data_IF_098056258158
#
_entry.id   IF_098056258158
#
_cell.length_a   1.000
_cell.length_b   1.000
_cell.length_c   1.000
_cell.angle_alpha   90.00
_cell.angle_beta   90.00
_cell.angle_gamma   90.00
#
_symmetry.space_group_name_H-M   'P 1'
#
loop_
_entity.id
_entity.type
_entity.pdbx_description
1 polymer ?
#
# COMPACT_ATOMS: atom_id res chain seq x y z
N UNK A 1 -1.52 -9.37 -13.44
CA UNK A 1 -0.81 -9.38 -11.76
C UNK A 1 -1.84 -8.62 -10.99
N UNK A 2 -2.69 -9.39 -10.20
CA UNK A 2 -3.54 -8.56 -8.94
C UNK A 2 -3.14 -7.07 -8.41
N UNK A 3 -2.04 -6.61 -8.39
CA UNK A 3 -1.13 -5.72 -7.89
C UNK A 3 -1.19 -4.41 -8.77
N UNK A 4 -1.60 -4.29 -10.17
CA UNK A 4 -1.65 -3.56 -11.28
C UNK A 4 -2.37 -2.62 -11.10
N UNK A 5 -1.87 -0.90 -10.78
CA UNK A 5 -2.24 -0.47 -10.79
C UNK A 5 -3.51 -0.25 -12.22
N UNK A 6 -4.61 0.76 -12.39
CA UNK A 6 -5.52 0.73 -13.11
C UNK A 6 -4.79 1.82 -14.54
N UNK A 7 -5.27 1.89 -15.70
CA UNK A 7 -4.29 2.14 -16.66
C UNK A 7 -5.04 4.16 -16.98
N UNK A 8 -6.13 4.27 -16.12
CA UNK A 8 -7.51 5.42 -16.52
C UNK A 8 -6.47 6.29 -14.55
N UNK A 9 -5.56 5.37 -14.09
CA UNK A 9 -5.11 6.30 -12.65
C UNK A 9 -4.15 7.18 -12.92
N UNK A 10 -4.95 8.34 -12.25
CA UNK A 10 -4.16 9.84 -12.44
C UNK A 10 -2.66 9.85 -11.55
N UNK A 11 -1.79 10.10 -12.65
CA UNK A 11 -0.44 10.38 -12.60
C UNK A 11 0.17 11.13 -11.39
N UNK A 12 0.84 10.72 -10.44
CA UNK A 12 1.50 11.85 -9.61
C UNK A 12 2.60 11.96 -9.96
N UNK A 13 3.39 13.60 -10.15
CA UNK A 13 4.42 13.89 -10.18
C UNK A 13 4.76 13.08 -12.09
N UNK A 14 4.05 12.92 -12.55
CA UNK A 14 4.24 12.25 -14.15
C UNK A 14 4.66 11.21 -14.13
N UNK A 15 4.41 9.82 -13.19
CA UNK A 15 4.61 8.29 -12.98
C UNK A 15 3.32 8.07 -12.48
N UNK A 16 3.70 6.46 -12.59
CA UNK A 16 2.75 5.93 -12.11
C UNK A 16 2.64 6.20 -9.92
N UNK A 17 2.15 6.38 -9.58
CA UNK A 17 1.62 7.15 -7.97
C UNK A 17 2.07 5.40 -7.04
N UNK A 18 2.15 4.37 -7.52
CA UNK A 18 2.98 3.28 -7.28
C UNK A 18 4.65 3.21 -6.88
N UNK A 19 4.72 4.02 -7.45
CA UNK A 19 6.53 3.94 -7.71
C UNK A 19 7.04 4.88 -6.76
N UNK A 20 5.83 5.74 -5.97
CA UNK A 20 6.79 6.40 -4.98
C UNK A 20 7.51 5.49 -3.76
N UNK A 21 7.18 4.58 -3.89
CA UNK A 21 7.55 3.45 -2.90
C UNK A 21 8.80 2.96 -3.69
N UNK A 22 9.85 2.57 -3.23
CA UNK A 22 11.27 1.70 -4.18
C UNK A 22 10.78 0.36 -4.75
N UNK A 23 11.24 -0.36 -5.66
CA UNK A 23 10.61 -1.26 -6.13
C UNK A 23 11.02 -2.44 -4.91
N UNK A 24 12.28 -2.48 -4.06
CA UNK A 24 12.72 -3.44 -3.35
C UNK A 24 11.74 -3.63 -2.16
N UNK A 25 11.01 -2.00 -1.30
CA UNK A 25 10.07 -1.93 -0.72
C UNK A 25 8.92 -2.70 -0.79
N UNK A 26 8.64 -2.32 -2.22
CA UNK A 26 7.03 -3.19 -2.89
C UNK A 26 7.20 -4.80 -3.19
N UNK A 27 8.61 -5.32 -3.48
CA UNK A 27 8.34 -6.53 -2.72
C UNK A 27 8.20 -6.95 -2.21
N UNK A 28 9.08 -6.52 -0.72
CA UNK A 28 8.95 -6.92 0.52
C UNK A 28 7.60 -6.43 1.27
N UNK A 29 6.58 -5.76 0.75
CA UNK A 29 5.49 -5.26 1.36
C UNK A 29 4.57 -6.55 1.14
N UNK A 30 4.26 -6.85 -0.42
CA UNK A 30 3.83 -8.08 -1.02
C UNK A 30 3.77 -9.24 -0.41
N UNK A 31 5.20 -9.70 -0.01
CA UNK A 31 5.67 -10.69 0.57
C UNK A 31 5.36 -10.62 2.26
N UNK A 32 5.19 -9.61 2.65
CA UNK A 32 4.83 -9.45 3.96
C UNK A 32 3.60 -10.37 4.75
N UNK A 33 3.36 -10.87 5.60
CA UNK A 33 2.31 -11.86 5.91
C UNK A 33 1.25 -10.79 6.24
N UNK A 34 0.93 -9.60 6.42
CA UNK A 34 0.79 -8.56 6.90
C UNK A 34 -0.40 -8.13 5.68
N UNK A 35 0.32 -8.30 4.96
CA UNK A 35 -0.23 -7.72 3.34
C UNK A 35 -1.36 -8.85 2.92
N UNK A 36 -1.03 -10.05 2.59
CA UNK A 36 -1.54 -11.47 2.30
C UNK A 36 -2.58 -11.63 2.90
N UNK A 37 -2.64 -11.30 4.32
CA UNK A 37 -3.73 -11.53 5.40
C UNK A 37 -4.78 -10.35 5.69
N UNK A 38 -4.52 -9.17 5.52
CA UNK A 38 -4.85 -8.08 5.77
C UNK A 38 -5.27 -6.92 4.56
N UNK A 39 -4.29 -6.99 3.80
CA UNK A 39 -4.29 -6.08 2.87
C UNK A 39 -4.45 -6.35 1.44
N UNK A 40 -4.92 -7.57 0.74
CA UNK A 40 -5.23 -8.06 -0.29
C UNK A 40 -6.58 -7.87 -0.93
N UNK A 41 -7.34 -7.69 0.15
CA UNK A 41 -8.81 -7.68 -0.47
C UNK A 41 -9.51 -6.29 0.15
N UNK A 42 -8.41 -4.83 0.64
CA UNK A 42 -8.80 -4.09 1.73
C UNK A 42 -10.01 -2.98 0.88
N UNK A 43 -10.68 -2.47 1.29
CA UNK A 43 -11.46 -1.71 0.65
C UNK A 43 -11.75 -0.16 1.60
N UNK A 44 -11.64 1.51 0.88
CA UNK A 44 -11.59 2.30 1.19
C UNK A 44 -12.85 2.25 2.66
N UNK A 45 -13.42 1.63 2.63
CA UNK A 45 -14.28 1.75 4.20
C UNK A 45 -13.22 1.39 5.53
N UNK A 46 -12.86 -0.11 5.45
CA UNK A 46 -12.28 -1.28 6.08
C UNK A 46 -10.42 -0.99 6.23
N UNK A 47 -10.58 0.35 5.72
CA UNK A 47 -8.86 0.77 6.03
C UNK A 47 -8.83 1.70 6.91
N UNK A 48 -9.88 2.29 7.99
CA UNK A 48 -9.77 3.09 8.92
C UNK A 48 -9.65 2.18 10.00
N UNK A 49 -10.54 0.40 10.07
CA UNK A 49 -10.59 -0.44 10.87
C UNK A 49 -9.11 -0.78 10.94
N UNK A 50 -7.90 -1.01 9.91
CA UNK A 50 -6.45 -1.24 10.08
C UNK A 50 -6.06 -0.27 10.66
N UNK A 51 -5.94 1.32 10.23
CA UNK A 51 -5.63 1.95 10.69
C UNK A 51 -5.55 2.60 12.21
N UNK A 52 -6.52 1.79 13.12
CA UNK A 52 -6.95 2.21 14.44
C UNK A 52 -6.04 1.12 15.40
N UNK A 53 -6.12 0.47 14.46
CA UNK A 53 -5.12 -1.34 15.07
C UNK A 53 -3.45 -0.51 15.17
N UNK A 54 -3.30 0.24 14.57
CA UNK A 54 -1.52 0.75 14.69
C UNK A 54 -1.36 1.13 15.98
N UNK A 55 -0.20 0.82 16.21
CA UNK A 55 0.48 1.19 17.41
C UNK A 55 2.00 1.92 17.51
N UNK A 56 1.87 1.88 15.74
CA UNK A 56 3.31 2.75 15.45
C UNK A 56 3.47 2.66 14.17
N UNK A 57 4.07 3.66 14.07
CA UNK A 57 4.74 4.94 12.85
C UNK A 57 5.96 4.16 12.82
N UNK A 58 6.20 3.31 11.52
CA UNK A 58 7.65 3.65 11.06
C UNK A 58 7.34 2.79 9.19
N UNK A 59 9.30 3.01 8.90
CA UNK A 59 9.13 2.65 7.25
C UNK A 59 9.25 0.95 7.63
N UNK A 60 10.69 0.68 7.22
CA UNK A 60 11.18 -0.70 7.51
C UNK A 60 12.03 -1.34 9.23
N UNK A 61 12.09 -2.63 9.03
CA UNK A 61 12.44 -2.85 10.65
C UNK A 61 13.77 -3.95 10.11
N UNK A 62 14.92 -4.12 11.03
CA UNK A 62 15.79 -5.26 11.00
C UNK A 62 16.37 -5.30 9.58
N UNK A 63 17.18 -6.74 10.02
CA UNK A 63 18.18 -6.69 8.92
C UNK A 63 17.91 -7.30 7.82
N UNK A 64 17.08 -7.52 7.63
CA UNK A 64 16.07 -8.18 6.02
C UNK A 64 15.20 -6.58 5.86
N UNK A 65 14.78 -5.94 6.41
CA UNK A 65 14.18 -4.44 5.71
C UNK A 65 12.78 -5.08 5.79
N UNK A 66 12.16 -5.71 7.05
CA UNK A 66 11.01 -6.37 6.91
C UNK A 66 10.05 -4.85 6.60
N UNK A 67 8.90 -4.72 6.13
CA UNK A 67 7.89 -3.60 5.87
C UNK A 67 7.08 -3.69 7.74
N UNK A 68 6.98 -2.21 8.41
CA UNK A 68 5.79 -2.19 9.09
C UNK A 68 4.44 -2.63 8.80
N UNK A 69 3.34 -2.88 9.44
CA UNK A 69 2.15 -2.20 9.15
C UNK A 69 1.63 -1.51 8.46
N UNK A 70 2.67 0.12 9.65
CA UNK A 70 1.72 1.63 8.75
C UNK A 70 2.50 1.16 7.61
N UNK A 71 3.66 1.19 6.82
CA UNK A 71 4.21 1.07 5.88
C UNK A 71 3.11 0.36 4.70
N UNK A 72 2.41 -0.76 4.97
CA UNK A 72 1.69 -1.62 4.44
C UNK A 72 0.93 -1.04 4.24
N UNK A 73 0.15 -0.14 5.49
CA UNK A 73 -1.20 0.26 5.24
C UNK A 73 -1.13 1.87 4.30
N UNK A 74 0.03 2.23 4.22
CA UNK A 74 0.09 3.50 3.47
C UNK A 74 0.07 2.80 1.85
N UNK A 75 0.50 2.12 1.65
CA UNK A 75 0.89 1.36 0.45
C UNK A 75 -0.37 1.28 -0.24
N UNK A 76 -1.72 0.60 0.77
CA UNK A 76 -2.80 0.50 0.33
C UNK A 76 -3.07 1.14 0.05
N UNK A 77 -3.85 2.67 0.99
CA UNK A 77 -4.46 3.76 0.85
C UNK A 77 -3.83 4.26 -0.67
N UNK A 78 -2.94 4.51 -0.73
CA UNK A 78 -2.00 5.04 -2.28
C UNK A 78 -2.67 4.30 -3.11
N UNK A 79 -2.67 3.14 -3.11
CA UNK A 79 -3.75 2.29 -4.20
C UNK A 79 -4.77 2.44 -4.05
N UNK A 80 -5.67 2.23 -3.21
CA UNK A 80 -7.57 2.31 -3.15
C UNK A 80 -7.41 4.03 -3.44
N UNK A 81 -6.37 5.45 -3.05
CA UNK A 81 -6.61 6.73 -3.65
C UNK A 81 -7.11 6.81 -4.72
N UNK A 82 -6.29 6.40 -5.43
CA UNK A 82 -6.29 6.23 -6.98
C UNK A 82 -7.31 5.80 -7.78
N UNK A 83 -8.06 4.30 -7.21
CA UNK A 83 -9.00 3.98 -7.51
C UNK A 83 -9.96 4.99 -7.23
N UNK A 84 -10.50 5.72 -6.54
CA UNK A 84 -11.44 6.64 -6.04
C UNK A 84 -11.56 7.93 -7.43
N UNK A 85 -10.29 8.25 -7.26
CA UNK A 85 -9.93 9.40 -8.30
C UNK A 85 -10.80 9.00 -9.45
N UNK A 86 -10.50 7.85 -10.22
CA UNK A 86 -11.22 7.43 -11.48
C UNK A 86 -12.29 7.16 -11.50
N UNK A 87 -13.44 6.97 -10.01
CA UNK A 87 -14.54 6.65 -10.41
C UNK A 87 -15.37 8.31 -10.33
N UNK A 88 -14.81 9.31 -10.06
CA UNK A 88 -15.36 10.57 -9.65
C UNK A 88 -14.80 11.14 -11.28
#
# INVERSE_FOLDING_TARGET
>A
MANRTDASAIKNFGSNPQYLISNIIRSKIYDSPYWKEKCFALTSESIIDQAINLKYVGGTYGGNRKPTRFLCLIYIYIYIYMYYYIEK
#
